data_IF_841817328799
#
_entry.id   IF_841817328799
#
_cell.length_a   1.000
_cell.length_b   1.000
_cell.length_c   1.000
_cell.angle_alpha   90.00
_cell.angle_beta   90.00
_cell.angle_gamma   90.00
#
_symmetry.space_group_name_H-M   'P 1'
#
loop_
_entity.id
_entity.type
_entity.pdbx_description
1 polymer ?
#
# COMPACT_ATOMS: atom_id res chain seq x y z
N UNK A 1 -56.92 39.41 -27.92
CA UNK A 1 -55.35 39.17 -28.54
C UNK A 1 -54.83 38.32 -26.98
N UNK A 2 -54.94 37.38 -26.88
CA UNK A 2 -53.94 36.56 -26.13
C UNK A 2 -53.24 35.58 -26.39
N UNK A 3 -51.98 35.54 -26.52
CA UNK A 3 -50.73 34.60 -27.77
C UNK A 3 -50.56 33.83 -26.55
N UNK A 4 -50.91 32.39 -26.87
CA UNK A 4 -50.97 31.14 -26.26
C UNK A 4 -49.34 30.97 -26.49
N UNK A 5 -48.45 30.72 -25.20
CA UNK A 5 -47.00 30.14 -26.01
C UNK A 5 -47.15 28.48 -25.75
N UNK A 6 -46.64 27.71 -26.25
CA UNK A 6 -46.80 26.15 -26.32
C UNK A 6 -45.00 26.15 -26.25
N UNK A 7 -44.71 25.88 -24.71
CA UNK A 7 -43.57 25.48 -24.03
C UNK A 7 -43.27 23.93 -24.99
N UNK A 8 -42.41 23.74 -25.95
CA UNK A 8 -41.60 22.45 -26.84
C UNK A 8 -40.81 21.97 -25.45
N UNK A 9 -40.99 20.70 -24.79
CA UNK A 9 -39.93 19.68 -23.42
C UNK A 9 -38.76 19.18 -24.71
N UNK A 10 -37.39 19.60 -25.19
CA UNK A 10 -36.64 18.98 -25.64
C UNK A 10 -35.95 17.57 -24.59
N UNK A 11 -36.87 16.40 -24.33
CA UNK A 11 -36.21 15.63 -23.68
C UNK A 11 -34.31 15.22 -24.47
N UNK A 12 -33.25 15.90 -23.84
CA UNK A 12 -31.83 15.25 -24.44
C UNK A 12 -31.81 14.41 -23.43
N UNK A 13 -31.82 12.64 -24.07
CA UNK A 13 -31.78 11.93 -23.35
C UNK A 13 -29.58 11.46 -23.41
N UNK A 14 -28.89 12.37 -22.90
CA UNK A 14 -27.86 12.02 -22.74
C UNK A 14 -27.13 10.94 -23.07
N UNK A 15 -26.27 9.74 -23.65
CA UNK A 15 -25.58 8.46 -23.61
C UNK A 15 -24.42 9.03 -22.71
N UNK A 16 -24.54 8.67 -21.65
CA UNK A 16 -23.29 8.82 -20.81
C UNK A 16 -22.04 7.30 -21.48
N UNK A 17 -21.36 7.89 -22.25
CA UNK A 17 -20.61 6.71 -22.69
C UNK A 17 -19.67 6.52 -21.34
N UNK A 18 -20.01 5.30 -20.88
CA UNK A 18 -18.64 4.97 -19.90
C UNK A 18 -17.49 5.14 -20.44
N UNK A 19 -16.75 5.17 -20.26
CA UNK A 19 -15.03 5.39 -20.21
C UNK A 19 -14.70 3.86 -19.94
N UNK A 20 -14.52 3.18 -20.43
CA UNK A 20 -14.26 1.47 -20.20
C UNK A 20 -13.05 1.42 -20.13
N UNK A 21 -12.01 1.48 -18.83
CA UNK A 21 -10.82 1.35 -18.39
C UNK A 21 -10.81 0.12 -18.54
N UNK A 22 -9.78 -0.31 -19.23
CA UNK A 22 -9.06 -1.55 -19.15
C UNK A 22 -8.39 -1.83 -17.78
N UNK A 23 -8.82 -3.17 -17.38
CA UNK A 23 -8.38 -3.93 -16.15
C UNK A 23 -6.56 -3.84 -16.26
N UNK A 24 -5.93 -3.78 -15.53
CA UNK A 24 -4.57 -4.25 -15.58
C UNK A 24 -4.65 -5.63 -15.72
N UNK A 25 -3.37 -6.47 -16.17
CA UNK A 25 -3.75 -7.97 -16.49
C UNK A 25 -3.42 -8.64 -15.20
N UNK A 26 -3.99 -9.78 -15.00
CA UNK A 26 -4.35 -10.56 -13.95
C UNK A 26 -2.69 -11.14 -13.84
N UNK A 27 -2.12 -10.95 -12.30
CA UNK A 27 -0.96 -11.46 -12.01
C UNK A 27 -0.72 -12.83 -12.62
N UNK A 28 0.50 -12.97 -13.23
CA UNK A 28 0.80 -14.25 -14.02
C UNK A 28 2.16 -14.96 -12.78
N UNK A 29 2.53 -15.92 -12.39
CA UNK A 29 3.81 -16.10 -11.70
C UNK A 29 4.76 -16.28 -12.42
N UNK A 30 6.15 -16.04 -12.32
CA UNK A 30 7.33 -15.38 -13.00
C UNK A 30 8.28 -15.02 -11.93
N UNK A 31 9.16 -14.48 -12.31
CA UNK A 31 10.77 -14.30 -11.65
C UNK A 31 11.01 -13.18 -11.88
N UNK A 32 11.84 -12.00 -11.32
CA UNK A 32 12.34 -10.32 -11.75
C UNK A 32 13.15 -11.01 -12.93
N UNK A 33 13.51 -10.26 -14.18
CA UNK A 33 14.46 -10.48 -15.07
C UNK A 33 15.26 -9.29 -15.01
N UNK A 34 16.28 -9.10 -15.73
CA UNK A 34 17.27 -8.04 -15.90
C UNK A 34 16.40 -7.14 -17.53
N UNK A 35 16.62 -5.80 -17.24
CA UNK A 35 15.86 -5.11 -18.17
C UNK A 35 16.83 -3.95 -18.25
N UNK A 36 16.99 -2.90 -19.43
CA UNK A 36 17.32 -1.73 -19.65
C UNK A 36 17.35 -1.22 -18.86
N UNK A 37 17.65 -0.64 -17.69
CA UNK A 37 17.23 0.63 -16.82
C UNK A 37 17.81 1.83 -16.69
N UNK A 38 17.61 2.89 -17.46
CA UNK A 38 18.62 4.11 -17.45
C UNK A 38 17.87 5.28 -16.50
N UNK A 39 17.18 5.01 -15.54
CA UNK A 39 16.33 5.88 -14.11
C UNK A 39 16.04 4.90 -13.30
N UNK A 40 15.92 5.38 -11.77
CA UNK A 40 14.84 4.35 -11.15
C UNK A 40 13.98 5.50 -10.24
N UNK A 41 13.24 5.30 -9.77
CA UNK A 41 12.06 6.24 -8.81
C UNK A 41 11.83 5.74 -7.56
N UNK A 42 11.12 6.45 -6.83
CA UNK A 42 10.44 5.97 -5.84
C UNK A 42 9.41 6.76 -5.72
N UNK A 43 8.17 5.84 -5.10
CA UNK A 43 6.78 6.38 -4.73
C UNK A 43 6.29 5.59 -3.62
N UNK A 44 5.58 6.08 -2.86
CA UNK A 44 4.42 5.40 -1.91
C UNK A 44 3.32 6.28 -1.84
N UNK A 45 2.78 5.40 -0.21
CA UNK A 45 1.43 5.74 0.22
C UNK A 45 1.52 5.59 1.54
N UNK A 46 1.52 7.02 2.35
CA UNK A 46 1.63 6.26 3.95
C UNK A 46 2.68 5.82 4.64
N UNK A 47 2.42 4.51 5.17
CA UNK A 47 3.57 3.84 5.65
C UNK A 47 4.45 3.59 4.24
N UNK A 48 3.91 3.06 3.43
CA UNK A 48 4.72 3.27 1.90
C UNK A 48 5.47 4.83 1.76
N UNK A 49 4.83 5.62 1.92
CA UNK A 49 4.96 6.96 1.41
C UNK A 49 6.79 7.03 2.20
N UNK A 50 6.41 6.89 4.10
CA UNK A 50 7.20 6.75 4.75
C UNK A 50 9.11 6.57 4.20
N UNK A 51 8.20 5.16 3.87
CA UNK A 51 9.73 4.07 3.07
C UNK A 51 10.22 4.38 1.75
N UNK A 52 8.85 4.85 1.25
CA UNK A 52 9.70 5.92 -0.45
C UNK A 52 10.69 6.63 0.25
N UNK A 53 10.07 7.72 1.37
CA UNK A 53 11.11 8.73 1.79
C UNK A 53 12.76 8.33 2.12
N UNK A 54 12.48 6.86 3.03
CA UNK A 54 13.74 6.34 3.68
C UNK A 54 14.56 5.64 2.59
N UNK A 55 13.95 4.88 1.87
CA UNK A 55 14.65 4.72 0.53
C UNK A 55 15.50 5.67 -0.46
N UNK A 56 14.58 6.66 -0.72
CA UNK A 56 15.13 8.13 -1.45
C UNK A 56 16.34 8.75 -0.97
N UNK A 57 16.22 8.81 0.53
CA UNK A 57 17.44 9.49 1.29
C UNK A 57 18.61 8.45 1.11
N UNK A 58 18.38 6.70 1.79
CA UNK A 58 19.52 6.47 2.28
C UNK A 58 20.03 5.90 0.87
N UNK A 59 19.56 5.95 -0.41
CA UNK A 59 20.00 5.42 -1.49
C UNK A 59 19.84 6.25 -2.75
N UNK A 60 20.25 7.50 -2.17
CA UNK A 60 19.98 8.48 -2.91
C UNK A 60 20.73 8.94 -4.30
N UNK A 61 21.77 7.94 -4.78
CA UNK A 61 22.86 7.48 -5.69
C UNK A 61 22.04 6.72 -7.00
N UNK A 62 20.91 6.13 -6.23
CA UNK A 62 20.14 5.27 -6.65
C UNK A 62 18.78 5.87 -7.34
N UNK A 63 18.25 6.05 -6.78
CA UNK A 63 17.06 7.26 -6.74
C UNK A 63 17.46 8.21 -7.42
N UNK A 64 16.59 9.12 -8.10
CA UNK A 64 16.76 10.12 -8.81
C UNK A 64 15.73 11.24 -8.58
N UNK A 65 14.55 10.75 -7.77
CA UNK A 65 13.25 11.42 -7.43
C UNK A 65 12.62 10.43 -6.50
N UNK A 66 11.43 11.00 -5.87
CA UNK A 66 10.48 10.38 -5.25
C UNK A 66 9.21 10.84 -5.66
N UNK A 67 8.18 10.56 -5.40
CA UNK A 67 6.66 10.55 -5.29
C UNK A 67 5.92 10.53 -4.02
N UNK A 68 5.65 11.15 -2.88
CA UNK A 68 4.88 10.52 -1.41
C UNK A 68 3.56 11.57 -1.64
N UNK A 69 2.91 10.19 -1.21
CA UNK A 69 1.73 10.72 -0.65
C UNK A 69 1.11 10.54 0.83
N UNK A 70 0.83 11.56 1.47
CA UNK A 70 0.27 11.63 2.60
C UNK A 70 1.39 10.55 3.68
N UNK A 71 2.43 11.48 3.98
CA UNK A 71 3.53 11.33 4.84
C UNK A 71 4.10 12.41 5.60
N UNK A 72 5.14 11.82 5.83
CA UNK A 72 6.15 12.71 6.45
C UNK A 72 7.83 12.66 6.39
N UNK A 73 8.63 13.45 7.23
CA UNK A 73 10.17 13.24 6.79
C UNK A 73 10.81 12.52 7.32
N UNK A 74 11.93 12.07 6.86
CA UNK A 74 12.96 10.79 7.15
C UNK A 74 13.13 10.94 8.80
N UNK A 75 13.10 9.44 8.69
CA UNK A 75 13.50 9.24 10.89
C UNK A 75 12.47 9.64 11.78
N UNK A 76 11.31 10.29 11.19
CA UNK A 76 10.32 10.99 12.37
C UNK A 76 9.88 10.18 13.68
N UNK A 77 9.66 9.04 13.46
CA UNK A 77 9.29 7.59 14.04
C UNK A 77 10.37 7.89 15.12
N UNK A 78 12.19 8.47 14.79
CA UNK A 78 12.86 7.82 15.30
C UNK A 78 12.87 6.66 16.11
N UNK A 79 12.34 5.06 15.63
CA UNK A 79 12.49 3.64 16.07
C UNK A 79 11.71 3.76 17.49
N UNK A 80 10.33 4.35 17.08
CA UNK A 80 9.43 4.42 18.03
C UNK A 80 7.61 4.58 17.30
N UNK A 81 7.06 3.39 17.92
CA UNK A 81 5.86 3.68 17.22
C UNK A 81 5.13 4.74 18.06
N UNK A 82 5.51 4.93 19.47
CA UNK A 82 4.50 5.80 19.78
C UNK A 82 4.89 7.12 19.68
N UNK A 83 5.94 7.67 19.30
CA UNK A 83 6.61 8.87 18.09
C UNK A 83 6.07 8.48 16.98
N UNK A 84 5.46 7.33 16.08
CA UNK A 84 4.94 7.33 15.22
C UNK A 84 3.58 8.01 14.85
N UNK A 85 2.93 7.60 16.14
CA UNK A 85 1.30 7.74 15.95
C UNK A 85 1.41 9.61 16.85
N UNK A 86 2.27 9.72 17.86
CA UNK A 86 1.60 10.80 18.55
C UNK A 86 2.27 12.48 17.87
N UNK A 87 3.91 12.15 17.43
CA UNK A 87 4.31 13.20 16.79
C UNK A 87 4.07 13.05 15.10
N UNK A 88 4.28 12.00 14.54
CA UNK A 88 4.35 11.67 13.38
C UNK A 88 2.96 11.42 12.55
N UNK A 89 2.25 11.54 13.10
CA UNK A 89 0.92 11.30 12.46
C UNK A 89 -0.49 12.27 13.20
N UNK A 90 -0.70 12.33 14.52
CA UNK A 90 -1.65 13.09 15.02
C UNK A 90 -1.49 14.18 15.49
N UNK A 91 0.20 14.56 15.71
CA UNK A 91 0.58 15.48 16.06
C UNK A 91 0.40 16.61 17.45
N UNK A 92 0.10 15.28 18.69
CA UNK A 92 -0.37 15.29 20.25
C UNK A 92 0.95 15.31 20.87
N UNK A 93 1.70 14.84 20.24
CA UNK A 93 3.33 14.94 20.78
C UNK A 93 4.09 16.43 19.61
N UNK A 94 5.06 17.02 20.21
CA UNK A 94 6.21 17.40 19.85
C UNK A 94 6.82 16.75 18.64
N UNK A 95 6.91 17.21 17.57
CA UNK A 95 8.03 16.68 16.27
C UNK A 95 8.82 17.28 16.55
N UNK A 96 10.40 16.64 15.79
CA UNK A 96 11.31 17.09 15.71
C UNK A 96 11.20 17.80 14.48
N UNK A 97 11.45 19.38 14.39
CA UNK A 97 11.68 20.38 13.06
C UNK A 97 12.12 19.44 12.07
N UNK A 98 12.27 20.41 11.22
CA UNK A 98 12.85 19.57 10.02
C UNK A 98 13.85 20.03 10.09
N UNK A 99 14.91 20.99 10.36
CA UNK A 99 16.39 21.36 10.81
C UNK A 99 16.63 20.09 11.69
N UNK A 100 16.04 19.76 12.79
CA UNK A 100 16.32 18.82 13.32
C UNK A 100 16.80 17.40 12.58
N UNK A 101 15.83 16.89 11.73
CA UNK A 101 15.26 15.91 11.14
C UNK A 101 16.79 15.63 9.79
N UNK A 102 17.10 17.13 9.10
CA UNK A 102 18.00 17.12 8.33
C UNK A 102 19.61 17.35 8.81
N UNK A 103 19.59 17.35 10.27
CA UNK A 103 20.95 17.42 10.98
C UNK A 103 21.18 15.76 11.18
N UNK A 104 19.99 15.20 11.54
CA UNK A 104 20.07 13.73 11.81
C UNK A 104 20.73 12.81 10.76
N UNK A 105 20.23 13.30 10.00
CA UNK A 105 20.08 12.53 8.42
C UNK A 105 21.94 12.84 7.81
N UNK A 106 22.68 14.61 8.07
CA UNK A 106 23.70 14.52 7.45
C UNK A 106 24.66 13.63 8.59
N UNK A 107 24.33 13.75 9.73
CA UNK A 107 24.87 13.04 10.59
C UNK A 107 24.93 11.55 10.20
N UNK A 108 23.95 10.77 10.12
CA UNK A 108 24.23 9.19 9.70
C UNK A 108 24.52 9.22 8.36
N UNK A 109 24.27 10.32 7.25
CA UNK A 109 25.36 10.09 5.90
C UNK A 109 26.61 10.77 6.30
N UNK A 110 27.11 11.17 7.09
CA UNK A 110 28.71 11.16 7.55
C UNK A 110 29.30 10.14 7.93
N UNK A 111 28.42 9.34 8.88
CA UNK A 111 28.95 8.15 9.47
C UNK A 111 28.76 6.86 7.77
N UNK A 112 28.32 6.91 7.42
CA UNK A 112 28.64 6.04 5.75
C UNK A 112 27.19 4.96 5.62
N UNK A 113 26.32 5.05 7.09
CA UNK A 113 25.14 4.56 6.72
C UNK A 113 23.93 4.82 5.54
N UNK A 114 24.16 6.31 5.40
CA UNK A 114 23.73 6.62 4.30
C UNK A 114 24.24 7.29 3.07
N UNK A 115 23.43 7.28 1.65
CA UNK A 115 24.32 8.29 0.66
C UNK A 115 24.74 9.80 1.18
N UNK A 116 25.48 10.22 0.63
CA UNK A 116 25.93 11.61 0.70
C UNK A 116 24.53 12.11 0.54
N UNK A 117 24.09 13.69 1.49
CA UNK A 117 23.08 14.42 1.39
C UNK A 117 23.26 15.18 0.28
N UNK A 118 23.86 15.05 -0.57
CA UNK A 118 24.20 16.07 -1.51
C UNK A 118 23.51 15.15 -2.72
N UNK A 119 23.08 13.89 -2.68
CA UNK A 119 22.60 13.18 -3.98
C UNK A 119 21.13 13.46 -3.71
N UNK A 120 20.35 14.46 -2.53
CA UNK A 120 19.29 14.82 -3.14
C UNK A 120 18.87 16.38 -3.24
N UNK A 121 20.27 16.84 -3.57
CA UNK A 121 20.63 18.30 -4.32
C UNK A 121 19.85 18.42 -5.81
N UNK A 122 18.76 18.59 -6.17
CA UNK A 122 18.37 19.03 -7.55
C UNK A 122 17.47 17.57 -8.15
N UNK A 123 17.09 16.89 -7.03
CA UNK A 123 15.96 15.92 -6.81
C UNK A 123 15.28 16.15 -7.11
N UNK A 124 14.37 15.02 -7.60
CA UNK A 124 12.88 15.26 -8.47
C UNK A 124 11.93 14.65 -7.49
N UNK A 125 11.27 15.58 -6.49
CA UNK A 125 10.27 15.50 -5.60
C UNK A 125 8.83 16.06 -5.32
N UNK A 126 7.98 15.12 -5.83
CA UNK A 126 6.71 15.23 -5.29
C UNK A 126 5.79 15.00 -4.17
N UNK A 127 4.98 15.62 -4.16
CA UNK A 127 4.29 15.71 -2.75
C UNK A 127 3.14 15.74 -2.45
N UNK A 128 2.76 14.80 -2.10
CA UNK A 128 0.42 14.99 -2.01
C UNK A 128 0.52 14.92 -0.87
N UNK A 129 -1.04 15.73 -0.68
CA UNK A 129 -1.51 15.58 0.77
C UNK A 129 -2.91 16.38 0.94
N UNK A 130 -4.09 15.37 0.93
CA UNK A 130 -5.41 16.06 1.25
C UNK A 130 -5.50 16.87 2.49
N UNK A 131 -6.80 17.97 1.91
CA UNK A 131 -6.87 18.61 3.44
C UNK A 131 -7.85 18.10 4.01
N UNK A 132 -8.59 16.98 3.78
CA UNK A 132 -9.39 15.45 4.74
C UNK A 132 -8.58 15.03 4.98
N UNK A 133 -7.26 14.38 4.92
CA UNK A 133 -6.11 14.15 5.35
C UNK A 133 -6.25 13.83 7.20
N UNK A 134 -7.35 13.43 8.35
CA UNK A 134 -7.38 12.77 9.24
C UNK A 134 -6.06 12.24 10.22
N UNK A 135 -5.23 11.19 8.79
CA UNK A 135 -4.26 10.27 9.74
C UNK A 135 -3.21 11.18 9.83
N UNK A 136 -2.61 11.20 9.00
CA UNK A 136 -1.26 12.28 8.65
C UNK A 136 -1.74 13.32 8.64
N UNK A 137 -1.45 14.06 9.70
CA UNK A 137 -1.72 15.92 9.53
C UNK A 137 -0.85 16.14 8.83
N UNK A 138 -1.44 17.63 8.30
CA UNK A 138 -0.73 18.74 6.95
C UNK A 138 0.44 18.93 7.49
N UNK A 139 1.03 19.08 9.11
CA UNK A 139 1.77 19.96 9.62
C UNK A 139 2.87 19.07 9.04
N UNK A 140 2.61 17.58 9.30
CA UNK A 140 3.70 16.64 9.21
C UNK A 140 4.26 16.42 7.92
N UNK A 141 3.57 16.64 6.76
CA UNK A 141 3.83 16.19 5.15
C UNK A 141 4.29 18.10 4.64
N UNK A 142 3.84 19.42 5.70
CA UNK A 142 4.73 20.29 5.79
C UNK A 142 5.74 20.53 6.23
N UNK A 143 6.17 19.55 6.89
CA UNK A 143 7.39 18.99 7.69
C UNK A 143 8.40 18.78 6.40
N UNK A 144 7.78 17.67 5.83
CA UNK A 144 8.30 17.14 4.77
C UNK A 144 8.73 17.83 3.58
N UNK A 145 8.11 18.34 2.73
CA UNK A 145 8.16 19.57 2.02
C UNK A 145 9.48 20.67 2.37
N UNK A 146 9.22 20.87 3.96
CA UNK A 146 10.49 21.52 4.15
C UNK A 146 11.76 20.85 3.96
N UNK A 147 12.04 19.37 4.95
CA UNK A 147 12.73 18.92 4.62
C UNK A 147 13.28 18.79 3.39
N UNK A 148 12.84 18.52 2.36
CA UNK A 148 13.09 18.05 1.15
C UNK A 148 13.63 19.37 0.57
N UNK A 149 13.38 20.34 0.55
CA UNK A 149 13.52 22.02 0.03
C UNK A 149 14.43 22.12 0.71
N UNK A 150 14.93 22.17 2.16
CA UNK A 150 15.83 22.50 2.21
C UNK A 150 17.38 21.48 2.23
N UNK A 151 17.25 20.97 2.06
CA UNK A 151 18.11 19.86 1.28
C UNK A 151 18.41 19.79 -0.14
N UNK A 152 17.91 20.79 -0.87
CA UNK A 152 17.96 21.36 -2.06
C UNK A 152 17.23 20.78 -3.40
N UNK A 153 16.18 19.57 -2.63
CA UNK A 153 15.55 19.02 -3.50
C UNK A 153 14.44 19.83 -4.49
N UNK A 154 14.07 19.73 -5.88
CA UNK A 154 13.17 20.28 -6.50
C UNK A 154 11.80 19.35 -6.10
N UNK A 155 10.86 20.58 -5.41
CA UNK A 155 9.63 19.79 -4.75
C UNK A 155 8.49 20.42 -5.10
N UNK A 156 7.94 19.69 -6.01
CA UNK A 156 6.79 20.04 -6.50
C UNK A 156 5.48 19.54 -4.85
N UNK A 157 4.70 20.44 -4.56
CA UNK A 157 3.86 20.13 -3.26
C UNK A 157 2.22 20.38 -3.60
N UNK A 158 1.35 19.11 -3.86
CA UNK A 158 0.19 19.29 -4.22
C UNK A 158 -0.80 19.24 -2.86
N UNK A 159 -1.46 20.07 -2.16
CA UNK A 159 -1.91 20.06 -1.02
C UNK A 159 -3.48 20.86 -0.58
N UNK A 160 -3.84 21.24 -2.29
CA UNK A 160 -5.07 21.74 -2.46
C UNK A 160 -6.25 21.01 -2.13
N UNK A 161 -6.04 19.66 -2.58
CA UNK A 161 -7.21 18.49 -2.92
C UNK A 161 -8.28 18.32 -1.75
N UNK A 162 -9.41 18.37 -1.39
CA UNK A 162 -10.18 17.62 -0.21
C UNK A 162 -9.99 16.32 -0.45
N UNK A 163 -9.11 15.93 -0.55
CA UNK A 163 -9.11 14.13 -0.15
C UNK A 163 -8.80 13.75 1.36
N UNK A 164 -9.37 12.32 1.15
CA UNK A 164 -8.78 11.65 3.18
C UNK A 164 -7.52 11.07 2.71
N UNK A 165 -6.84 10.33 3.59
CA UNK A 165 -5.90 9.50 4.02
C UNK A 165 -5.73 8.48 2.77
N UNK A 166 -5.28 8.63 1.88
CA UNK A 166 -5.50 7.40 0.60
C UNK A 166 -4.14 7.89 -0.44
N UNK A 167 -4.26 6.95 -1.17
CA UNK A 167 -3.81 7.08 -3.06
C UNK A 167 -4.43 7.30 -3.79
N UNK A 168 -4.51 8.81 -4.26
CA UNK A 168 -5.61 9.52 -4.87
C UNK A 168 -5.22 8.90 -6.25
N UNK A 169 -6.29 8.21 -6.94
CA UNK A 169 -6.12 8.13 -8.23
C UNK A 169 -7.66 8.38 -9.13
N UNK A 170 -7.88 8.51 -10.32
CA UNK A 170 -8.62 8.26 -11.32
C UNK A 170 -9.38 6.74 -11.66
N UNK A 171 -8.87 5.89 -11.28
CA UNK A 171 -9.52 4.95 -10.40
C UNK A 171 -9.73 4.40 -9.06
N UNK A 172 -10.23 5.35 -8.39
CA UNK A 172 -9.71 4.91 -6.96
C UNK A 172 -11.42 4.92 -6.72
N UNK A 173 -11.82 3.95 -6.36
CA UNK A 173 -12.95 3.01 -5.57
C UNK A 173 -14.03 4.35 -4.76
N UNK A 174 -12.97 4.72 -3.75
CA UNK A 174 -12.94 5.41 -2.42
C UNK A 174 -13.54 7.18 -2.88
N UNK A 175 -14.71 7.75 -2.35
CA UNK A 175 -14.92 9.26 -2.63
C UNK A 175 -13.85 9.85 -1.90
N UNK A 176 -13.55 11.04 -2.70
CA UNK A 176 -12.52 12.31 -2.64
C UNK A 176 -12.13 12.09 -0.99
N UNK A 177 -13.18 12.52 -0.02
CA UNK A 177 -13.08 13.09 1.40
C UNK A 177 -13.14 11.77 2.14
N UNK A 178 -13.22 10.95 1.73
CA UNK A 178 -13.12 9.73 2.72
C UNK A 178 -11.95 8.97 2.68
N UNK A 179 -11.67 8.66 4.01
CA UNK A 179 -10.52 7.83 4.92
C UNK A 179 -11.11 6.62 5.13
N UNK A 180 -10.81 5.47 4.05
CA UNK A 180 -12.14 4.09 3.77
C UNK A 180 -11.14 3.18 2.83
N UNK A 181 -11.26 1.86 3.29
CA UNK A 181 -10.39 0.53 2.78
C UNK A 181 -11.13 0.92 1.17
N UNK A 182 -10.26 0.44 0.10
CA UNK A 182 -9.01 -0.16 -0.06
C UNK A 182 -8.21 1.49 0.41
N UNK A 183 -8.50 2.30 0.18
CA UNK A 183 -7.81 3.44 0.66
C UNK A 183 -7.03 4.22 -0.82
N UNK A 184 -7.45 4.32 -1.83
CA UNK A 184 -7.63 4.95 -3.11
C UNK A 184 -8.69 5.87 -3.56
N UNK A 185 -8.46 6.72 -2.79
CA UNK A 185 -9.79 8.07 -3.63
C UNK A 185 -9.56 8.31 -5.46
N UNK A 186 -10.72 8.68 -5.44
CA UNK A 186 -11.23 9.13 -6.83
C UNK A 186 -11.55 10.64 -6.11
N UNK A 187 -10.66 11.74 -6.51
CA UNK A 187 -11.09 13.31 -6.40
C UNK A 187 -10.89 14.01 -7.57
N UNK A 188 -11.16 13.71 -8.59
CA UNK A 188 -11.41 14.18 -9.93
C UNK A 188 -10.02 14.54 -10.92
N UNK A 189 -9.30 14.24 -10.27
CA UNK A 189 -7.88 15.22 -10.69
C UNK A 189 -6.79 13.43 -10.88
N UNK A 190 -5.56 13.58 -11.83
CA UNK A 190 -4.73 12.44 -12.04
C UNK A 190 -3.53 13.11 -11.09
N UNK A 191 -2.95 12.89 -9.82
CA UNK A 191 -1.72 13.31 -9.67
C UNK A 191 -1.03 12.13 -9.85
N UNK A 192 -1.10 10.70 -10.42
CA UNK A 192 -0.23 9.92 -11.30
C UNK A 192 0.62 11.07 -12.48
N UNK A 193 -0.77 11.56 -13.25
CA UNK A 193 -0.11 12.38 -14.47
C UNK A 193 1.15 13.26 -13.88
N UNK A 194 0.74 14.15 -12.48
CA UNK A 194 1.70 15.19 -12.04
C UNK A 194 3.02 14.67 -11.78
N UNK A 195 2.94 13.33 -10.89
CA UNK A 195 4.26 13.01 -10.23
C UNK A 195 4.67 12.73 -11.22
N UNK A 196 4.29 11.54 -12.01
CA UNK A 196 5.34 11.24 -13.58
C UNK A 196 5.93 12.46 -13.95
N UNK A 197 4.94 13.59 -14.14
CA UNK A 197 5.80 14.81 -14.87
C UNK A 197 6.78 15.47 -14.64
N UNK A 198 6.73 15.85 -12.95
CA UNK A 198 7.80 16.02 -12.09
C UNK A 198 8.82 15.13 -12.10
N UNK A 199 9.00 13.89 -12.35
CA UNK A 199 9.56 12.66 -11.98
C UNK A 199 10.66 12.48 -13.04
N UNK A 200 9.90 12.79 -14.68
CA UNK A 200 10.38 12.59 -15.96
C UNK A 200 10.54 13.60 -16.49
N UNK A 201 10.40 14.58 -15.98
CA UNK A 201 10.18 16.03 -17.43
C UNK A 201 9.04 16.11 -17.94
N UNK A 202 8.49 15.06 -18.19
CA UNK A 202 7.62 14.72 -19.15
C UNK A 202 6.71 13.44 -18.95
N UNK A 203 5.55 13.70 -19.17
CA UNK A 203 4.65 12.47 -19.17
C UNK A 203 3.72 11.92 -20.65
N UNK A 204 3.64 10.83 -21.08
CA UNK A 204 2.46 10.78 -22.39
C UNK A 204 1.20 10.49 -22.08
N UNK A 205 0.12 10.41 -22.85
CA UNK A 205 -1.00 10.31 -21.61
C UNK A 205 -0.78 8.99 -21.74
N UNK A 206 -2.01 8.30 -21.08
CA UNK A 206 -2.27 6.95 -19.96
C UNK A 206 -2.93 6.25 -21.03
N UNK A 207 -2.29 4.80 -21.53
CA UNK A 207 -3.34 3.75 -21.82
C UNK A 207 -4.55 3.98 -21.31
N UNK A 208 -5.63 3.81 -22.50
CA UNK A 208 -6.85 3.65 -22.60
C UNK A 208 -7.84 2.67 -22.78
N UNK A 209 -7.08 1.96 -23.69
CA UNK A 209 -7.40 0.27 -23.81
C UNK A 209 -6.56 -0.44 -23.27
N UNK A 210 -6.78 -1.59 -23.15
CA UNK A 210 -5.96 -3.14 -23.57
C UNK A 210 -4.58 -2.91 -23.14
N UNK A 211 -4.05 -2.80 -22.01
CA UNK A 211 -2.50 -2.87 -21.45
C UNK A 211 -1.85 -4.27 -21.91
N UNK A 212 -0.78 -3.40 -22.72
CA UNK A 212 0.07 -4.31 -23.28
C UNK A 212 1.22 -5.38 -22.72
N UNK A 213 1.48 -4.49 -21.50
CA UNK A 213 2.37 -5.37 -20.18
C UNK A 213 1.70 -6.39 -19.57
N UNK A 214 2.92 -7.24 -18.92
CA UNK A 214 2.17 -7.74 -17.85
C UNK A 214 2.65 -7.89 -16.96
N UNK A 215 1.84 -8.14 -15.85
CA UNK A 215 1.74 -8.59 -14.36
C UNK A 215 2.25 -9.88 -13.42
N UNK A 216 3.85 -9.21 -13.36
CA UNK A 216 4.50 -10.52 -13.00
C UNK A 216 4.40 -10.85 -11.45
N UNK A 217 4.14 -11.83 -11.10
CA UNK A 217 3.82 -12.20 -9.71
C UNK A 217 5.40 -13.21 -9.23
N UNK A 218 6.15 -12.69 -8.63
CA UNK A 218 7.51 -13.18 -7.70
C UNK A 218 7.41 -13.30 -6.52
N UNK A 219 8.26 -14.34 -6.32
CA UNK A 219 8.63 -14.59 -4.89
C UNK A 219 10.02 -14.04 -4.03
N UNK A 220 9.13 -13.17 -3.24
CA UNK A 220 10.43 -11.69 -2.44
C UNK A 220 10.82 -12.42 -1.60
N UNK A 221 10.67 -14.12 -1.16
CA UNK A 221 11.51 -14.98 -0.27
C UNK A 221 12.96 -14.89 -0.62
N UNK A 222 13.12 -14.65 -2.41
CA UNK A 222 14.23 -14.86 -3.25
C UNK A 222 15.24 -13.42 -2.48
N UNK A 223 14.56 -12.49 -2.52
CA UNK A 223 15.19 -11.08 -2.18
C UNK A 223 15.72 -10.83 -1.02
N UNK A 224 15.11 -11.73 0.36
CA UNK A 224 15.58 -11.41 1.85
C UNK A 224 16.97 -12.29 2.52
N UNK A 225 17.35 -11.55 3.01
CA UNK A 225 18.33 -11.93 3.83
C UNK A 225 17.98 -13.25 4.74
N UNK A 226 18.50 -14.12 4.74
CA UNK A 226 17.84 -15.67 5.01
C UNK A 226 16.92 -16.28 4.48
N UNK A 227 16.25 -15.82 3.34
CA UNK A 227 15.10 -16.40 2.46
C UNK A 227 14.01 -16.15 3.30
N UNK A 228 13.74 -15.65 4.02
CA UNK A 228 12.25 -15.38 4.70
C UNK A 228 11.54 -13.80 4.83
N UNK A 229 10.87 -13.37 4.07
CA UNK A 229 10.27 -12.07 3.44
C UNK A 229 9.22 -12.16 4.68
N UNK A 230 9.05 -12.96 5.31
CA UNK A 230 7.52 -12.97 6.69
C UNK A 230 8.49 -12.74 7.83
N UNK A 231 10.05 -12.79 7.96
CA UNK A 231 10.83 -12.80 9.15
C UNK A 231 10.92 -11.24 8.95
N UNK A 232 10.74 -10.61 8.06
CA UNK A 232 10.30 -8.60 8.18
C UNK A 232 9.69 -8.29 7.94
N UNK A 233 7.91 -8.63 8.10
CA UNK A 233 7.03 -8.53 7.60
C UNK A 233 6.85 -8.25 5.86
N UNK A 234 7.64 -8.95 5.22
CA UNK A 234 7.35 -8.54 4.05
C UNK A 234 6.02 -10.09 3.14
N UNK A 235 5.85 -9.70 2.31
CA UNK A 235 4.91 -10.86 1.97
C UNK A 235 5.83 -11.96 1.20
N UNK A 236 5.44 -13.35 0.82
CA UNK A 236 6.47 -13.81 -0.29
C UNK A 236 6.14 -13.61 -1.17
N UNK A 237 4.42 -13.18 -1.87
CA UNK A 237 4.42 -12.32 -3.08
C UNK A 237 5.10 -10.54 -3.09
N UNK A 238 5.20 -10.25 -4.67
CA UNK A 238 5.74 -9.58 -5.27
C UNK A 238 5.28 -9.43 -6.33
N UNK A 239 5.42 -7.69 -7.03
CA UNK A 239 4.80 -7.89 -8.29
C UNK A 239 5.33 -6.61 -9.20
N UNK A 240 5.64 -7.18 -10.44
CA UNK A 240 6.31 -5.86 -11.45
C UNK A 240 5.03 -5.76 -12.74
N UNK A 241 4.96 -4.60 -13.00
CA UNK A 241 4.04 -4.47 -14.16
C UNK A 241 5.32 -4.37 -14.97
N UNK A 242 5.16 -5.22 -16.33
CA UNK A 242 6.52 -4.93 -17.61
C UNK A 242 5.69 -4.14 -17.85
N UNK A 243 6.23 -3.38 -19.41
CA UNK A 243 5.60 -2.94 -20.68
C UNK A 243 6.33 -3.73 -21.56
N UNK A 244 5.60 -4.52 -22.68
CA UNK A 244 5.89 -5.01 -23.45
C UNK A 244 6.98 -4.26 -24.70
N UNK A 245 7.32 -3.09 -24.92
CA UNK A 245 8.59 -2.97 -25.34
C UNK A 245 9.32 -2.86 -24.36
N UNK A 246 9.43 -2.69 -22.65
CA UNK A 246 10.74 -3.54 -22.00
C UNK A 246 10.81 -4.38 -21.88
N UNK A 247 9.94 -5.54 -21.92
CA UNK A 247 10.11 -6.58 -22.06
C UNK A 247 11.45 -7.55 -23.54
N UNK A 248 10.21 -5.98 -24.73
CA UNK A 248 11.54 -5.85 -25.93
C UNK A 248 12.78 -5.70 -25.76
N UNK A 249 13.28 -5.41 -24.81
CA UNK A 249 14.95 -4.87 -25.08
C UNK A 249 14.85 -3.00 -24.82
N UNK A 250 14.09 -2.45 -24.97
CA UNK A 250 13.90 -1.09 -24.84
C UNK A 250 14.58 -0.74 -23.56
N UNK A 251 15.38 1.14 -23.15
CA UNK A 251 15.57 1.20 -22.23
C UNK A 251 14.59 1.51 -21.60
N UNK A 252 14.13 1.00 -20.38
CA UNK A 252 13.27 2.06 -19.45
C UNK A 252 13.24 2.62 -18.60
N UNK A 253 12.49 3.46 -17.81
CA UNK A 253 12.73 3.65 -16.29
C UNK A 253 12.30 2.70 -15.67
N UNK A 254 12.73 2.58 -14.21
CA UNK A 254 11.82 1.95 -12.89
C UNK A 254 11.09 3.02 -12.00
N UNK A 255 9.64 2.54 -11.47
CA UNK A 255 9.42 3.05 -10.83
C UNK A 255 9.10 2.34 -9.74
N UNK A 256 9.35 2.15 -8.14
CA UNK A 256 9.28 1.27 -7.31
C UNK A 256 8.07 2.10 -6.50
N UNK A 257 7.10 1.14 -6.65
CA UNK A 257 5.65 1.54 -6.06
C UNK A 257 5.28 1.12 -4.49
N UNK A 258 5.13 1.84 -3.59
CA UNK A 258 4.91 1.71 -1.86
C UNK A 258 3.76 1.53 -1.78
N UNK A 259 3.05 0.60 -1.26
CA UNK A 259 1.20 0.83 -1.07
C UNK A 259 1.35 0.79 0.96
N UNK A 260 0.36 1.77 0.87
CA UNK A 260 0.43 1.79 2.48
C UNK A 260 0.14 0.92 2.94
N UNK A 261 -0.52 0.96 4.89
CA UNK A 261 -0.76 0.24 5.54
C UNK A 261 -1.92 -0.17 5.03
N UNK A 262 -2.61 -1.57 5.17
CA UNK A 262 -3.77 -2.03 5.03
C UNK A 262 -4.44 -2.46 3.35
N UNK A 263 -3.25 -2.08 2.89
CA UNK A 263 -2.97 -2.15 1.45
C UNK A 263 -2.15 -3.17 0.58
N UNK A 264 -1.68 -4.03 1.23
CA UNK A 264 -0.64 -5.02 0.88
C UNK A 264 -1.57 -5.96 -0.18
N UNK A 265 -1.24 -6.99 -0.58
CA UNK A 265 -1.96 -8.09 -1.59
C UNK A 265 -2.40 -9.11 -0.26
N UNK A 266 -2.17 -9.17 0.43
CA UNK A 266 -2.54 -10.55 1.52
C UNK A 266 -3.50 -10.20 2.38
N UNK A 267 -3.92 -8.64 2.62
CA UNK A 267 -4.47 -7.90 3.58
C UNK A 267 -6.05 -7.85 3.37
N UNK A 268 -6.61 -8.66 4.29
CA UNK A 268 -8.29 -8.54 4.08
C UNK A 268 -9.04 -8.68 2.54
N UNK A 269 -8.89 -9.32 1.74
CA UNK A 269 -9.15 -9.40 0.74
C UNK A 269 -8.88 -8.20 -0.38
N UNK A 270 -7.57 -7.51 -0.13
CA UNK A 270 -7.58 -6.61 -0.97
C UNK A 270 -6.85 -6.99 -2.21
N UNK A 271 -5.93 -8.39 -2.68
CA UNK A 271 -5.75 -8.62 -3.75
C UNK A 271 -5.02 -7.53 -4.19
N UNK A 272 -4.92 -7.83 -5.63
CA UNK A 272 -4.16 -6.86 -6.49
C UNK A 272 -4.47 -5.63 -6.48
N UNK A 273 -5.83 -4.93 -5.75
CA UNK A 273 -6.41 -3.78 -6.13
C UNK A 273 -5.58 -3.05 -6.07
N UNK A 274 -4.30 -2.61 -5.15
CA UNK A 274 -3.40 -1.52 -5.29
C UNK A 274 -2.98 -1.24 -6.81
N UNK A 275 -2.44 -2.58 -6.89
CA UNK A 275 -1.97 -2.42 -8.42
C UNK A 275 -2.66 -2.16 -9.44
N UNK A 276 -3.84 -2.42 -9.52
CA UNK A 276 -4.95 -2.17 -10.33
C UNK A 276 -5.45 -0.46 -10.49
N UNK A 277 -5.57 -0.41 -9.52
CA UNK A 277 -6.93 0.89 -9.29
C UNK A 277 -5.67 2.37 -8.95
N UNK A 278 -3.96 2.14 -8.43
CA UNK A 278 -3.17 3.33 -8.56
C UNK A 278 -2.78 3.76 -9.96
N UNK A 279 -3.25 3.84 -11.14
CA UNK A 279 -3.57 4.16 -12.34
C UNK A 279 -2.27 4.70 -12.90
N UNK A 280 -0.88 3.85 -12.06
CA UNK A 280 0.47 3.72 -12.67
C UNK A 280 0.64 2.75 -13.92
N UNK A 281 -0.16 1.64 -14.22
CA UNK A 281 0.19 0.96 -14.91
C UNK A 281 0.00 1.25 -17.06
N UNK A 282 -1.10 1.93 -16.53
CA UNK A 282 -2.24 2.90 -17.80
C UNK A 282 -0.80 3.77 -18.33
N UNK A 283 0.20 4.70 -17.47
CA UNK A 283 1.78 5.35 -17.70
C UNK A 283 2.23 4.61 -18.24
N UNK A 284 2.54 3.28 -17.43
CA UNK A 284 3.67 2.14 -17.45
C UNK A 284 3.73 2.11 -19.18
N UNK A 285 2.74 1.63 -19.72
CA UNK A 285 2.39 0.99 -20.72
C UNK A 285 2.77 2.51 -22.20
N UNK A 286 2.43 3.18 -21.87
CA UNK A 286 3.00 5.13 -22.85
C UNK A 286 4.23 5.32 -22.87
N UNK A 287 5.16 4.93 -21.39
CA UNK A 287 5.85 5.86 -20.94
C UNK A 287 7.59 4.92 -20.42
N UNK A 288 7.73 3.39 -21.33
CA UNK A 288 8.61 2.91 -21.50
C UNK A 288 8.88 2.57 -19.93
N UNK A 289 7.95 2.39 -18.78
CA UNK A 289 7.76 2.75 -17.83
C UNK A 289 7.66 1.42 -17.18
N UNK A 290 8.43 0.56 -16.22
CA UNK A 290 8.21 -0.60 -15.22
C UNK A 290 8.25 -0.12 -13.75
N UNK A 291 6.58 -0.73 -13.16
CA UNK A 291 6.67 -0.72 -12.04
C UNK A 291 6.81 -1.98 -11.02
N UNK A 292 7.46 -1.78 -9.78
CA UNK A 292 8.05 -2.75 -9.31
C UNK A 292 6.54 -2.31 -7.67
N UNK A 293 6.26 -3.38 -7.47
CA UNK A 293 5.23 -3.31 -6.37
C UNK A 293 5.59 -4.33 -4.94
N UNK A 294 6.92 -3.76 -4.79
CA UNK A 294 6.99 -4.85 -2.99
C UNK A 294 5.24 -4.95 -2.18
N UNK A 295 5.61 -6.11 -1.51
CA UNK A 295 4.31 -6.12 -0.41
C UNK A 295 4.87 -6.64 0.81
N UNK A 296 4.47 -5.81 1.67
CA UNK A 296 4.28 -5.47 2.67
C UNK A 296 3.29 -6.74 3.46
N UNK A 297 3.42 -7.51 4.22
CA UNK A 297 2.25 -8.19 5.56
C UNK A 297 2.23 -7.78 6.92
N UNK A 298 1.03 -8.51 7.29
CA UNK A 298 0.46 -8.32 9.19
C UNK A 298 1.50 -9.40 9.33
N UNK A 299 2.25 -8.52 11.24
CA UNK A 299 2.85 -9.27 11.35
C UNK A 299 2.45 -9.25 13.05
N UNK A 300 1.97 -9.93 13.39
CA UNK A 300 1.56 -10.19 14.71
C UNK A 300 1.31 -8.96 16.26
N UNK A 301 1.63 -8.34 16.61
CA UNK A 301 1.75 -7.02 17.54
C UNK A 301 2.93 -6.58 17.17
N UNK A 302 3.84 -6.53 16.71
CA UNK A 302 4.34 -5.60 16.07
C UNK A 302 4.05 -4.40 15.03
N UNK A 303 3.46 -5.11 13.56
CA UNK A 303 2.83 -4.60 12.44
C UNK A 303 1.63 -5.07 12.36
N UNK A 304 0.29 -5.18 13.19
CA UNK A 304 -1.19 -5.64 12.81
C UNK A 304 -1.35 -5.16 11.49
N UNK A 305 -1.19 -3.69 10.61
CA UNK A 305 -2.01 -3.20 9.59
C UNK A 305 -1.15 -3.48 8.46
N UNK A 306 -0.22 -4.21 8.51
CA UNK A 306 1.33 -4.49 7.33
C UNK A 306 1.73 -3.17 6.66
N UNK A 307 2.11 -2.24 7.37
CA UNK A 307 2.49 -1.12 7.09
C UNK A 307 4.12 -1.65 6.38
N UNK A 308 4.82 -0.84 5.74
CA UNK A 308 6.13 -0.61 5.99
C UNK A 308 6.88 -0.02 7.03
N UNK A 309 8.29 -0.58 7.35
CA UNK A 309 8.93 -0.38 8.13
C UNK A 309 9.52 1.37 8.42
N UNK A 310 8.75 1.97 9.39
CA UNK A 310 8.98 3.56 9.65
C UNK A 310 9.01 3.55 10.49
N UNK A 311 9.08 2.78 11.56
CA UNK A 311 9.43 3.18 12.91
C UNK A 311 10.28 2.24 13.81
N UNK A 312 10.82 1.32 13.18
CA UNK A 312 11.90 0.50 13.80
C UNK A 312 12.02 -1.27 13.90
N UNK A 313 10.16 -1.57 13.65
CA UNK A 313 9.82 -2.96 13.85
C UNK A 313 10.81 -4.30 13.40
N UNK A 314 11.43 -3.84 12.15
CA UNK A 314 12.51 -4.58 11.87
C UNK A 314 14.13 -4.57 12.67
N UNK A 315 14.39 -3.28 13.54
CA UNK A 315 15.39 -2.88 14.20
C UNK A 315 15.68 -1.60 14.05
N UNK A 316 16.64 -0.66 14.89
CA UNK A 316 16.97 0.46 14.53
C UNK A 316 17.29 0.78 13.72
N UNK A 317 18.05 -0.09 12.53
CA UNK A 317 18.99 0.85 11.41
C UNK A 317 17.71 0.53 10.17
N UNK A 318 16.27 0.42 10.55
CA UNK A 318 15.28 0.50 9.57
C UNK A 318 15.35 1.49 8.45
N UNK A 319 15.69 2.48 8.89
CA UNK A 319 15.80 3.32 7.81
C UNK A 319 16.89 4.02 7.11
N UNK A 320 18.06 3.07 7.47
CA UNK A 320 19.60 2.83 6.78
C UNK A 320 20.10 2.08 6.00
N UNK A 321 21.13 1.83 5.09
CA UNK A 321 21.23 0.63 4.45
C UNK A 321 21.39 -0.75 4.81
N UNK A 322 21.04 -0.60 6.16
CA UNK A 322 21.78 -2.17 7.39
C UNK A 322 20.08 -2.60 7.17
N UNK A 323 18.93 -1.28 6.92
CA UNK A 323 17.32 -1.77 7.11
C UNK A 323 16.88 -3.12 6.14
N UNK A 324 15.76 -3.81 7.16
CA UNK A 324 15.77 -5.04 6.18
C UNK A 324 15.24 -5.14 5.34
N UNK A 325 14.12 -4.56 5.53
CA UNK A 325 13.34 -3.64 3.89
C UNK A 325 13.46 -3.07 3.07
N UNK A 326 14.26 -2.63 3.29
CA UNK A 326 14.87 -1.62 2.24
C UNK A 326 15.84 -2.44 1.05
N UNK A 327 16.78 -3.26 1.98
CA UNK A 327 17.63 -4.05 1.55
C UNK A 327 17.16 -5.20 0.84
N UNK A 328 15.39 -5.69 0.57
CA UNK A 328 15.17 -6.63 0.14
C UNK A 328 14.14 -5.62 -1.01
N UNK A 329 13.88 -4.48 -0.71
CA UNK A 329 13.85 -3.85 -2.21
C UNK A 329 14.61 -3.52 -2.89
N UNK A 330 15.71 -2.85 -1.92
CA UNK A 330 17.11 -3.00 -3.36
C UNK A 330 17.76 -4.04 -3.84
N UNK A 331 17.32 -5.07 -3.39
CA UNK A 331 17.79 -6.21 -4.28
C UNK A 331 16.88 -6.97 -5.58
N UNK A 332 16.03 -6.50 -4.90
CA UNK A 332 14.76 -6.65 -6.55
C UNK A 332 15.25 -5.55 -7.41
N UNK A 333 15.41 -4.34 -6.55
CA UNK A 333 15.68 -3.01 -7.90
C UNK A 333 17.22 -4.13 -8.47
N UNK A 334 17.89 -4.33 -7.74
CA UNK A 334 19.33 -4.74 -8.68
C UNK A 334 18.62 -5.85 -9.31
N UNK A 335 18.06 -6.45 -9.40
CA UNK A 335 17.43 -7.82 -9.95
C UNK A 335 16.55 -7.42 -11.57
N UNK A 336 15.84 -6.78 -11.05
CA UNK A 336 15.45 -5.43 -12.59
C UNK A 336 16.39 -4.66 -13.82
N UNK A 337 17.25 -4.38 -12.90
CA UNK A 337 18.50 -3.40 -13.18
C UNK A 337 19.58 -3.87 -13.78
N UNK A 338 19.69 -5.34 -13.66
CA UNK A 338 21.13 -6.40 -13.82
C UNK A 338 20.61 -7.24 -15.25
N UNK A 339 21.48 -6.33 -16.32
CA UNK A 339 21.17 -7.09 -17.78
C UNK A 339 22.13 -8.49 -18.16
N UNK A 340 21.65 -9.20 -16.89
CA UNK A 340 21.73 -10.94 -16.79
C UNK A 340 20.62 -11.55 -18.03
N UNK A 341 21.22 -12.25 -18.74
CA UNK A 341 20.59 -12.82 -19.46
C UNK A 341 19.60 -13.65 -19.01
N UNK A 342 17.85 -13.83 -18.97
CA UNK A 342 17.41 -15.16 -18.06
C UNK A 342 18.40 -16.23 -18.18
N UNK A 343 18.97 -17.04 -17.63
CA UNK A 343 19.50 -18.39 -17.71
C UNK A 343 17.78 -19.56 -18.01
N UNK A 344 18.07 -19.61 -18.84
CA UNK A 344 16.90 -20.54 -19.46
C UNK A 344 17.23 -22.13 -19.18
N UNK A 345 16.49 -22.37 -18.13
CA UNK A 345 16.40 -23.44 -16.78
C UNK A 345 15.88 -24.30 -18.33
N UNK A 346 16.09 -24.76 -19.59
CA UNK A 346 15.77 -25.89 -19.86
C UNK A 346 15.85 -27.04 -19.07
N UNK A 347 14.40 -27.42 -18.47
CA UNK A 347 14.53 -28.89 -17.53
C UNK A 347 15.05 -29.90 -18.76
N UNK A 348 16.17 -30.54 -18.57
CA UNK A 348 16.99 -31.82 -19.62
C UNK A 348 15.47 -32.06 -19.18
N UNK A 349 15.20 -33.31 -20.56
CA UNK A 349 13.91 -34.01 -20.67
C UNK A 349 14.19 -35.14 -20.23
N UNK A 350 13.51 -35.54 -19.00
CA UNK A 350 13.86 -36.47 -18.10
C UNK A 350 13.38 -37.88 -19.13
N UNK A 351 14.56 -38.69 -19.61
CA UNK A 351 14.79 -39.85 -19.77
C UNK A 351 14.27 -41.04 -19.23
N UNK A 352 12.25 -40.83 -19.08
CA UNK A 352 12.12 -42.05 -18.36
C UNK A 352 12.38 -43.53 -18.48
N UNK A 353 13.31 -44.29 -18.00
CA UNK A 353 13.67 -45.53 -18.29
C UNK A 353 12.89 -46.22 -17.41
N UNK A 354 12.18 -47.33 -17.65
CA UNK A 354 11.20 -47.67 -17.13
C UNK A 354 11.87 -48.83 -15.90
N UNK A 355 11.77 -48.93 -14.94
CA UNK A 355 12.34 -50.23 -14.08
C UNK A 355 11.78 -51.62 -14.34
N UNK A 356 11.97 -52.64 -14.48
CA UNK A 356 11.93 -54.15 -14.63
C UNK A 356 10.87 -54.20 -13.36
N UNK A 357 9.34 -54.77 -13.28
CA UNK A 357 8.78 -55.28 -12.46
C UNK A 357 9.26 -56.63 -11.62
N UNK A 358 9.53 -56.57 -10.44
CA UNK A 358 9.82 -57.47 -9.97
C UNK A 358 7.62 -57.77 -8.78
N UNK A 359 7.10 -59.05 -9.69
CA UNK A 359 5.77 -59.41 -9.03
C UNK A 359 5.97 -59.94 -7.38
N UNK A 360 5.99 -59.28 -6.16
CA UNK A 360 5.47 -59.53 -4.92
C UNK A 360 4.24 -59.46 -4.32
N UNK A 361 3.32 -60.39 -4.37
CA UNK A 361 2.07 -60.76 -3.75
C UNK A 361 2.28 -60.31 -2.16
N UNK A 362 1.15 -58.88 -2.04
CA UNK A 362 0.79 -58.48 -0.58
C UNK A 362 -0.45 -59.38 0.00
N UNK A 363 -0.41 -59.43 1.39
CA UNK A 363 -1.06 -60.12 2.20
C UNK A 363 -2.14 -59.44 2.76
N UNK A 364 -3.48 -60.22 3.01
CA UNK A 364 -4.82 -59.57 3.07
C UNK A 364 -4.58 -59.15 4.43
N UNK A 365 -5.20 -58.11 4.64
CA UNK A 365 -5.57 -57.58 5.53
C UNK A 365 -7.55 -57.25 5.64
N UNK A 366 -7.84 -57.65 6.37
CA UNK A 366 -9.61 -57.37 6.12
C UNK A 366 -9.70 -55.98 7.28
N UNK A 367 -10.65 -55.42 6.89
CA UNK A 367 -10.76 -54.16 8.02
C UNK A 367 -12.03 -53.96 7.99
N UNK A 368 -13.01 -53.67 8.49
CA UNK A 368 -14.37 -53.32 8.09
C UNK A 368 -15.04 -51.92 8.84
N UNK A 369 -16.05 -51.80 7.47
CA UNK A 369 -16.78 -50.46 7.34
C UNK A 369 -17.51 -49.66 8.51
N UNK A 370 -16.70 -48.22 8.52
CA UNK A 370 -17.65 -47.63 9.70
C UNK A 370 -19.09 -47.45 8.96
N UNK A 371 -20.08 -47.29 9.84
CA UNK A 371 -21.74 -47.05 9.68
C UNK A 371 -21.74 -45.70 9.58
N UNK A 372 -22.49 -45.23 8.60
CA UNK A 372 -23.02 -43.96 7.97
C UNK A 372 -24.81 -43.96 9.37
N UNK A 373 -24.51 -42.81 10.52
CA UNK A 373 -26.15 -42.77 10.84
C UNK A 373 -26.60 -40.65 10.31
N UNK A 374 -27.52 -41.01 9.42
CA UNK A 374 -28.63 -40.02 8.96
C UNK A 374 -29.15 -39.82 10.18
N UNK A 375 -29.76 -38.21 10.50
CA UNK A 375 -30.11 -38.07 11.62
C UNK A 375 -31.26 -36.91 10.47
N UNK A 376 -32.47 -37.37 10.58
CA UNK A 376 -33.44 -36.28 9.84
C UNK A 376 -34.19 -34.90 10.37
N UNK A 377 -34.39 -33.62 9.50
CA UNK A 377 -34.81 -32.19 9.73
C UNK A 377 -35.71 -32.23 10.52
N UNK A 378 -35.54 -31.48 11.68
CA UNK A 378 -37.10 -31.21 12.77
C UNK A 378 -37.07 -29.43 12.24
N UNK A 379 -38.40 -29.40 11.69
CA UNK A 379 -39.07 -28.29 11.03
C UNK A 379 -39.62 -27.67 12.29
N UNK A 380 -39.11 -26.28 12.45
CA UNK A 380 -39.80 -25.48 13.73
C UNK A 380 -40.01 -24.00 12.99
N UNK A 381 -41.52 -23.69 13.34
CA UNK A 381 -42.11 -22.47 12.47
C UNK A 381 -41.83 -21.25 13.78
N UNK A 382 -41.05 -20.44 12.91
CA UNK A 382 -40.94 -18.68 14.10
C UNK A 382 -42.63 -18.03 13.60
N UNK A 383 -42.92 -17.41 14.74
CA UNK A 383 -44.38 -16.14 14.79
C UNK A 383 -43.01 -14.86 14.30
N UNK A 384 -44.03 -13.99 13.90
CA UNK A 384 -43.41 -12.59 13.53
C UNK A 384 -42.90 -12.26 14.55
N UNK A 385 -41.56 -11.24 14.52
CA UNK A 385 -41.37 -10.39 15.89
C UNK A 385 -40.80 -9.31 15.50
N UNK A 386 -41.01 -8.02 15.75
CA UNK A 386 -40.90 -6.50 15.13
C UNK A 386 -39.31 -6.75 15.20
N UNK A 387 -38.87 -6.05 14.20
CA UNK A 387 -37.42 -5.47 13.87
C UNK A 387 -37.12 -4.17 14.75
N UNK A 388 -36.72 -4.73 15.41
CA UNK A 388 -35.51 -3.86 16.08
C UNK A 388 -34.11 -3.79 15.47
N UNK A 389 -33.94 -3.15 15.32
CA UNK A 389 -32.72 -3.14 14.32
C UNK A 389 -31.52 -4.15 14.80
N UNK A 390 -30.76 -5.10 14.40
CA UNK A 390 -29.78 -5.68 14.86
C UNK A 390 -28.51 -5.11 15.61
N UNK A 391 -27.85 -5.06 16.75
CA UNK A 391 -26.85 -4.16 17.31
C UNK A 391 -25.38 -4.09 16.21
N UNK A 392 -24.98 -3.28 15.44
CA UNK A 392 -23.88 -3.26 14.36
C UNK A 392 -22.87 -3.89 15.73
N UNK A 393 -22.15 -4.50 15.37
CA UNK A 393 -20.75 -4.37 15.83
C UNK A 393 -19.54 -4.22 14.93
N UNK A 394 -18.91 -3.36 15.29
CA UNK A 394 -17.53 -2.76 14.29
C UNK A 394 -16.18 -3.14 14.78
N UNK A 395 -15.16 -4.12 14.50
CA UNK A 395 -13.96 -4.59 15.16
C UNK A 395 -12.67 -4.02 14.36
N UNK A 396 -12.76 -2.75 14.59
CA UNK A 396 -11.45 -2.04 14.33
C UNK A 396 -10.38 -1.52 15.66
N UNK A 397 -9.22 -0.75 14.98
CA UNK A 397 -8.18 -0.01 15.82
C UNK A 397 -9.03 1.04 16.61
N UNK A 398 -8.15 1.05 17.75
CA UNK A 398 -8.69 2.35 18.21
C UNK A 398 -8.87 3.28 18.04
N UNK A 399 -7.68 4.19 17.05
CA UNK A 399 -7.56 5.28 16.29
C UNK A 399 -8.80 5.04 14.95
N UNK A 400 -9.14 4.02 14.24
CA UNK A 400 -10.50 4.01 13.26
C UNK A 400 -11.68 3.70 14.44
N UNK A 401 -11.73 3.51 15.54
CA UNK A 401 -12.73 3.82 16.17
C UNK A 401 -13.05 5.17 17.08
N UNK A 402 -12.09 5.50 16.87
CA UNK A 402 -12.01 7.42 17.51
C UNK A 402 -12.67 8.60 15.72
N UNK A 403 -11.71 7.68 14.88
CA UNK A 403 -12.20 8.68 13.85
C UNK A 403 -13.45 8.22 12.94
N UNK A 404 -14.09 7.38 13.15
CA UNK A 404 -15.59 6.90 12.83
C UNK A 404 -16.35 7.39 14.13
N UNK A 405 -16.28 8.03 15.01
CA UNK A 405 -17.08 8.72 16.15
C UNK A 405 -17.95 7.52 17.08
N UNK A 406 -16.99 6.38 17.21
CA UNK A 406 -17.30 5.14 17.91
C UNK A 406 -16.76 5.11 19.54
N UNK A 407 -15.57 6.12 19.41
CA UNK A 407 -14.72 6.20 20.50
C UNK A 407 -14.42 7.47 20.79
N UNK A 408 -13.70 8.34 22.05
CA UNK A 408 -13.17 9.16 22.31
C UNK A 408 -11.62 9.41 23.15
N UNK A 409 -10.19 10.61 22.92
CA UNK A 409 -9.17 10.36 23.41
C UNK A 409 -9.45 10.85 24.94
N UNK A 410 -8.81 10.03 25.49
CA UNK A 410 -8.31 11.15 26.66
C UNK A 410 -7.06 10.45 27.47
N UNK A 411 -6.15 11.73 27.62
CA UNK A 411 -4.71 11.56 27.95
C UNK A 411 -3.90 10.22 27.24
N UNK A 412 -4.08 9.90 25.87
CA UNK A 412 -2.83 9.70 25.44
C UNK A 412 -3.87 7.68 25.49
N UNK A 413 -5.16 7.74 26.16
CA UNK A 413 -6.25 6.22 25.94
C UNK A 413 -7.76 6.54 25.62
N UNK A 414 -7.86 5.96 25.03
CA UNK A 414 -9.34 5.17 24.03
C UNK A 414 -10.71 5.04 24.91
N UNK A 415 -11.90 5.47 24.75
CA UNK A 415 -12.77 5.10 25.62
C UNK A 415 -14.00 4.93 24.50
N UNK A 416 -14.99 4.05 24.73
CA UNK A 416 -16.18 4.08 23.91
C UNK A 416 -16.91 5.14 23.82
N UNK A 417 -17.45 5.81 23.45
CA UNK A 417 -18.52 6.67 23.07
C UNK A 417 -19.70 5.99 24.04
N UNK A 418 -20.64 6.74 24.63
CA UNK A 418 -21.58 6.09 25.61
C UNK A 418 -21.02 5.83 27.12
N UNK A 419 -20.69 4.27 26.63
CA UNK A 419 -19.79 3.60 27.52
C UNK A 419 -18.89 4.05 28.98
N UNK A 420 -17.98 4.39 28.24
CA UNK A 420 -16.67 4.94 28.79
C UNK A 420 -15.77 3.98 28.63
N UNK A 421 -15.92 2.79 28.33
CA UNK A 421 -15.50 1.55 28.54
C UNK A 421 -14.34 1.95 28.05
N UNK A 422 -13.11 1.72 29.01
CA UNK A 422 -11.80 1.32 28.24
C UNK A 422 -10.98 0.56 27.01
N UNK A 423 -10.62 1.10 26.61
CA UNK A 423 -10.32 0.24 25.50
C UNK A 423 -8.20 0.68 25.15
N UNK A 424 -7.60 0.92 26.08
CA UNK A 424 -6.66 1.27 26.14
C UNK A 424 -6.25 2.39 25.11
N UNK A 425 -4.62 2.02 24.76
CA UNK A 425 -3.90 3.30 24.49
C UNK A 425 -4.56 3.48 22.59
N UNK A 426 -4.61 4.79 22.63
CA UNK A 426 -5.11 5.47 21.52
C UNK A 426 -4.20 4.99 20.33
N UNK A 427 -4.04 4.25 19.42
CA UNK A 427 -3.21 3.60 18.27
C UNK A 427 -3.80 3.07 17.58
N UNK A 428 -3.63 2.74 16.16
CA UNK A 428 -3.99 2.08 15.24
C UNK A 428 -3.18 0.49 15.33
N UNK A 429 -3.08 -0.20 16.24
CA UNK A 429 -2.64 -1.30 16.62
C UNK A 429 -3.61 -1.99 17.41
N UNK A 430 -4.09 -1.73 18.72
CA UNK A 430 -4.71 -2.10 19.51
C UNK A 430 -6.10 -1.63 19.14
N UNK A 431 -6.94 -3.16 18.78
CA UNK A 431 -8.18 -3.10 17.98
C UNK A 431 -8.89 -3.52 18.86
N UNK A 432 -10.31 -3.15 19.08
CA UNK A 432 -11.46 -3.66 20.13
C UNK A 432 -12.51 -3.85 19.01
N UNK A 433 -13.51 -4.78 19.38
CA UNK A 433 -14.53 -5.00 18.85
C UNK A 433 -15.71 -4.00 19.72
N UNK A 434 -16.23 -3.07 19.11
CA UNK A 434 -17.29 -2.47 19.66
C UNK A 434 -18.63 -2.74 19.29
N UNK A 435 -19.87 -3.07 20.10
CA UNK A 435 -20.97 -2.81 20.03
C UNK A 435 -21.92 -1.79 19.82
N UNK A 436 -23.01 -1.14 18.59
CA UNK A 436 -23.78 -0.12 19.36
C UNK A 436 -25.18 -0.82 19.95
N UNK A 437 -25.24 -0.04 21.04
CA UNK A 437 -26.54 -0.64 21.78
C UNK A 437 -27.31 0.24 21.89
N UNK A 438 -26.78 1.52 21.00
CA UNK A 438 -28.04 2.58 21.27
C UNK A 438 -27.49 3.58 19.91
N UNK A 439 -28.21 4.94 19.58
CA UNK A 439 -27.51 6.05 19.13
C UNK A 439 -26.56 6.92 20.15
N UNK A 440 -25.34 6.64 18.81
CA UNK A 440 -24.24 7.26 20.22
C UNK A 440 -23.42 6.62 21.13
N UNK A 441 -23.89 4.85 21.15
CA UNK A 441 -23.88 4.36 22.91
C UNK A 441 -23.03 2.80 22.41
N UNK A 442 -21.86 2.82 22.18
CA UNK A 442 -21.31 1.68 22.39
C UNK A 442 -20.40 1.00 23.64
N UNK A 443 -20.39 -0.09 23.42
CA UNK A 443 -19.57 -1.10 24.35
C UNK A 443 -18.84 -1.41 24.07
N UNK A 444 -17.59 -1.87 24.45
CA UNK A 444 -16.38 -2.96 23.80
C UNK A 444 -17.09 -4.41 24.03
N UNK A 445 -16.92 -4.94 23.27
CA UNK A 445 -17.34 -6.53 23.06
C UNK A 445 -16.53 -7.76 22.54
N UNK A 446 -15.22 -7.38 22.80
CA UNK A 446 -14.03 -8.01 22.25
C UNK A 446 -14.97 -9.70 22.28
N UNK A 447 -14.24 -10.50 21.28
CA UNK A 447 -15.33 -11.80 21.23
C UNK A 447 -16.77 -12.08 21.92
N UNK A 448 -17.57 -11.23 22.01
CA UNK A 448 -18.78 -11.35 22.37
C UNK A 448 -20.06 -10.66 21.42
N UNK A 449 -19.75 -10.40 20.33
CA UNK A 449 -20.04 -10.01 18.49
C UNK A 449 -19.67 -11.87 17.91
#
# INVERSE_FOLDING_TARGET
>A
MKRFLLAVAALCSGIATGVAFAAVPSPTPGTLSGYHVGAVYVAGVSSGGYMANQLHVAYSGTFKGAGIFTAGPYDCAQDSVYTAQYACMATFQTRKTPAELEQETRDRANSGVLDPVSGLSGSKVYLYHGTGDTTVAAAVNDDLATYYRDLGANVVYDNASGAGHAWVSPLGPVACASTAAPYINNCGNDPEHDMLAQLLGSVRAPNTSALGGQLIEFDQNQYVSGGSAASISMDGHGFAYVPSACAGGTTCTLLVTLHGCKQGYSYDSIGDTFMKDAYLNEYADTNNLIVLYPQAITQSSSNPNGCWDWWGYTGAAYAEHAGPQMKAVMAMVGALTSTTPPTTTTVPPTTTTTPPTTTTTPPTTTTTPPTTTTVPPTTTTVPPTTTTPAPVCVTASNYDHVQADRAHVALGSTYANGSNDAMGLWNTFTTHTLRQTGPDYWVVADGQC
#
